data_IF_297777371576
#
_entry.id   IF_297777371576
#
_cell.length_a   1.000
_cell.length_b   1.000
_cell.length_c   1.000
_cell.angle_alpha   90.00
_cell.angle_beta   90.00
_cell.angle_gamma   90.00
#
_symmetry.space_group_name_H-M   'P 1'
#
loop_
_entity.id
_entity.type
_entity.pdbx_description
1 polymer ?
#
# COMPACT_ATOMS: atom_id res chain seq x y z
N UNK A 1 22.19 27.38 3.49
CA UNK A 1 21.31 27.06 4.43
C UNK A 1 20.55 25.70 3.44
N UNK A 2 20.11 25.88 2.28
CA UNK A 2 19.60 24.42 1.60
C UNK A 2 20.41 22.90 2.04
N UNK A 3 22.05 23.34 2.13
CA UNK A 3 22.88 22.06 2.16
C UNK A 3 22.94 21.40 3.44
N UNK A 4 22.84 22.37 4.32
CA UNK A 4 22.26 21.74 5.95
C UNK A 4 21.19 21.07 5.81
N UNK A 5 19.95 21.47 5.88
CA UNK A 5 18.42 21.02 5.84
C UNK A 5 18.84 19.52 5.39
N UNK A 6 18.74 19.35 3.86
CA UNK A 6 19.09 18.20 3.30
C UNK A 6 19.60 16.82 3.93
N UNK A 7 21.29 17.54 4.43
CA UNK A 7 22.20 16.58 5.73
C UNK A 7 21.87 16.90 6.79
N UNK A 8 20.89 17.36 7.53
CA UNK A 8 20.30 17.05 8.61
C UNK A 8 19.19 15.96 8.87
N UNK A 9 18.37 16.13 7.40
CA UNK A 9 17.60 15.13 7.13
C UNK A 9 17.80 14.07 7.48
N UNK A 10 19.04 13.67 6.43
CA UNK A 10 19.54 12.62 5.84
C UNK A 10 20.33 11.43 7.02
N UNK A 11 20.90 12.69 8.29
CA UNK A 11 21.51 13.09 9.39
C UNK A 11 20.84 12.10 10.51
N UNK A 12 19.47 12.32 10.43
CA UNK A 12 18.33 12.21 11.74
C UNK A 12 17.93 10.79 11.31
N UNK A 13 17.71 10.63 9.91
CA UNK A 13 17.88 9.06 9.31
C UNK A 13 18.21 8.60 9.52
N UNK A 14 19.11 8.96 9.53
CA UNK A 14 20.81 7.42 9.87
C UNK A 14 20.80 7.68 11.41
N UNK A 15 20.89 8.71 12.16
CA UNK A 15 20.83 8.84 13.71
C UNK A 15 19.56 7.94 14.37
N UNK A 16 18.36 8.12 13.94
CA UNK A 16 17.28 7.52 14.45
C UNK A 16 17.65 6.21 13.52
N UNK A 17 17.70 5.52 12.31
CA UNK A 17 18.22 3.75 12.23
C UNK A 17 19.65 3.86 12.98
N UNK A 18 20.31 4.60 13.64
CA UNK A 18 21.46 3.91 14.38
C UNK A 18 20.85 4.17 15.79
N UNK A 19 19.92 4.98 16.40
CA UNK A 19 19.44 4.71 17.99
C UNK A 19 18.27 3.36 18.05
N UNK A 20 17.76 3.06 16.50
CA UNK A 20 17.25 1.63 16.69
C UNK A 20 17.97 0.68 16.65
N UNK A 21 18.74 0.43 15.56
CA UNK A 21 19.79 -0.28 15.68
C UNK A 21 20.61 -0.46 16.77
N UNK A 22 21.17 0.57 17.38
CA UNK A 22 21.66 0.07 19.07
C UNK A 22 20.52 0.05 19.86
N UNK A 23 19.29 0.27 19.99
CA UNK A 23 18.39 -0.61 20.86
C UNK A 23 18.66 -2.25 20.56
N UNK A 24 18.57 -2.66 19.06
CA UNK A 24 18.33 -3.36 18.48
C UNK A 24 19.34 -4.73 19.18
N UNK A 25 20.56 -3.43 19.00
CA UNK A 25 21.72 -4.31 19.10
C UNK A 25 22.18 -4.43 21.05
N UNK A 26 21.79 -3.52 21.38
CA UNK A 26 21.98 -3.73 23.03
C UNK A 26 20.74 -4.19 23.70
N UNK A 27 19.47 -4.75 23.19
CA UNK A 27 18.53 -6.10 23.22
C UNK A 27 19.54 -7.49 22.75
N UNK A 28 19.87 -7.59 21.79
CA UNK A 28 21.47 -8.97 21.18
C UNK A 28 22.75 -8.71 22.36
N UNK A 29 22.67 -7.61 22.60
CA UNK A 29 24.47 -7.25 23.44
C UNK A 29 23.84 -8.15 25.00
N UNK A 30 22.46 -8.37 25.51
CA UNK A 30 22.79 -8.68 26.65
C UNK A 30 22.99 -10.46 27.07
N UNK A 31 23.97 -10.57 27.65
CA UNK A 31 25.02 -11.94 27.41
C UNK A 31 24.16 -12.75 28.47
N UNK A 32 24.21 -13.77 27.24
CA UNK A 32 23.95 -15.25 28.03
C UNK A 32 22.49 -15.63 28.59
N UNK A 33 21.17 -15.65 28.37
CA UNK A 33 20.14 -16.73 28.75
C UNK A 33 19.10 -16.78 28.22
N UNK A 34 18.72 -16.60 27.05
CA UNK A 34 17.78 -16.77 26.14
C UNK A 34 17.95 -17.31 25.01
N UNK A 35 18.58 -19.05 25.05
CA UNK A 35 17.88 -19.76 23.80
C UNK A 35 16.65 -19.65 23.49
N UNK A 36 16.51 -19.04 22.47
CA UNK A 36 15.14 -18.98 21.97
C UNK A 36 14.70 -20.90 21.83
N UNK A 37 13.55 -20.99 22.05
CA UNK A 37 13.01 -22.64 22.10
C UNK A 37 12.90 -22.74 20.98
N UNK A 38 12.28 -21.88 19.91
CA UNK A 38 12.38 -22.28 18.42
C UNK A 38 12.84 -21.17 17.85
N UNK A 39 13.47 -21.36 16.68
CA UNK A 39 14.56 -20.56 15.67
C UNK A 39 14.19 -21.24 14.44
N UNK A 40 13.59 -19.98 13.55
CA UNK A 40 13.60 -20.46 12.03
C UNK A 40 13.87 -19.60 11.32
N UNK A 41 14.38 -19.74 10.12
CA UNK A 41 15.09 -18.94 8.86
C UNK A 41 14.46 -19.78 7.44
N UNK A 42 13.80 -18.78 7.00
CA UNK A 42 13.20 -18.84 6.01
C UNK A 42 13.70 -17.85 4.81
N UNK A 43 13.77 -18.04 3.67
CA UNK A 43 13.83 -16.66 2.59
C UNK A 43 13.78 -17.48 1.18
N UNK A 44 14.06 -16.63 0.23
CA UNK A 44 14.03 -16.95 -0.97
C UNK A 44 14.95 -15.79 -1.86
N UNK A 45 15.35 -16.18 -3.23
CA UNK A 45 16.02 -15.85 -4.24
C UNK A 45 14.76 -15.64 -5.25
N UNK A 46 14.86 -14.39 -5.69
CA UNK A 46 13.46 -14.16 -6.64
C UNK A 46 14.62 -12.98 -7.90
N UNK A 47 14.07 -13.66 -9.41
CA UNK A 47 13.94 -12.49 -10.43
C UNK A 47 13.11 -12.18 -11.27
N UNK A 48 12.59 -10.61 -11.35
CA UNK A 48 11.40 -9.61 -11.44
C UNK A 48 11.73 -9.23 -12.89
N UNK A 49 10.99 -9.27 -13.52
CA UNK A 49 10.92 -8.90 -15.24
C UNK A 49 9.66 -8.23 -15.75
N UNK A 50 9.89 -7.02 -15.86
CA UNK A 50 8.62 -6.20 -16.39
C UNK A 50 8.80 -5.38 -17.74
N UNK A 51 8.42 -5.32 -18.95
CA UNK A 51 8.31 -4.87 -20.09
C UNK A 51 7.36 -4.09 -20.76
N UNK A 52 7.75 -3.15 -20.86
CA UNK A 52 6.14 -2.18 -21.58
C UNK A 52 6.39 -3.06 -22.93
N UNK A 53 5.19 -2.74 -23.36
CA UNK A 53 4.74 -3.51 -24.71
C UNK A 53 3.18 -2.44 -25.57
N UNK A 54 3.36 -1.18 -24.58
CA UNK A 54 2.81 -0.32 -25.03
C UNK A 54 3.72 0.71 -25.83
N UNK A 55 4.59 0.73 -26.16
CA UNK A 55 5.71 1.85 -25.89
C UNK A 55 7.05 2.07 -25.41
N UNK A 56 7.59 3.01 -25.86
CA UNK A 56 9.01 3.17 -25.36
C UNK A 56 8.87 3.68 -23.87
N UNK A 57 9.71 3.62 -22.79
CA UNK A 57 9.17 4.42 -21.18
C UNK A 57 9.58 5.66 -21.08
N UNK A 58 9.30 6.57 -19.83
CA UNK A 58 9.77 7.91 -20.34
C UNK A 58 10.97 8.19 -20.11
N UNK A 59 12.59 7.10 -20.20
CA UNK A 59 13.56 7.24 -19.99
C UNK A 59 14.41 6.52 -21.04
N UNK A 60 13.08 6.13 -22.20
CA UNK A 60 14.13 5.38 -23.41
C UNK A 60 14.37 4.47 -23.27
N UNK A 61 14.29 3.31 -22.11
CA UNK A 61 14.42 2.03 -22.16
C UNK A 61 12.99 1.49 -22.28
N UNK A 62 13.03 -0.10 -22.01
CA UNK A 62 12.00 -1.02 -22.44
C UNK A 62 11.28 -1.42 -21.56
N UNK A 63 12.27 -2.01 -20.32
CA UNK A 63 11.62 -2.00 -18.81
C UNK A 63 11.21 -1.39 -17.59
N UNK A 64 10.11 -1.80 -17.94
CA UNK A 64 9.32 -0.95 -16.22
C UNK A 64 10.17 -1.53 -15.24
N UNK A 65 10.65 -2.67 -14.63
CA UNK A 65 11.07 -3.14 -13.85
C UNK A 65 11.74 -4.52 -14.48
N UNK A 66 13.07 -4.41 -13.54
CA UNK A 66 14.61 -5.69 -13.78
C UNK A 66 15.10 -5.96 -12.15
N UNK A 67 14.91 -6.89 -11.92
CA UNK A 67 15.65 -6.98 -10.53
C UNK A 67 15.69 -8.45 -9.84
N UNK A 68 17.24 -8.76 -9.43
CA UNK A 68 17.63 -9.97 -8.95
C UNK A 68 17.18 -9.76 -7.34
N UNK A 69 16.46 -10.14 -6.41
CA UNK A 69 16.47 -10.13 -4.90
C UNK A 69 16.97 -11.65 -4.32
N UNK A 70 17.18 -11.44 -2.78
CA UNK A 70 17.28 -12.27 -2.04
C UNK A 70 16.57 -11.79 -0.63
N UNK A 71 15.33 -12.54 -0.17
CA UNK A 71 14.61 -12.00 0.91
C UNK A 71 15.37 -12.97 1.96
N UNK A 72 15.15 -12.46 3.38
CA UNK A 72 15.40 -13.63 4.53
C UNK A 72 14.69 -12.91 5.56
N UNK A 73 14.33 -14.19 6.30
CA UNK A 73 13.18 -14.40 7.10
C UNK A 73 13.99 -14.92 8.53
N UNK A 74 14.04 -14.27 9.92
CA UNK A 74 14.61 -15.17 10.81
C UNK A 74 13.26 -14.52 12.07
N UNK A 75 12.86 -15.76 12.58
CA UNK A 75 12.09 -15.35 13.84
C UNK A 75 12.82 -16.53 14.79
N UNK A 76 12.19 -15.86 16.06
CA UNK A 76 13.39 -16.44 17.47
C UNK A 76 11.89 -16.14 18.54
N UNK A 77 11.66 -17.25 18.97
CA UNK A 77 10.94 -17.11 20.32
C UNK A 77 10.86 -17.55 21.48
N UNK A 78 10.99 -17.05 22.50
CA UNK A 78 11.05 -17.66 23.27
C UNK A 78 10.03 -17.33 25.16
N UNK A 79 9.40 -18.26 25.17
CA UNK A 79 7.70 -17.36 26.32
C UNK A 79 7.27 -16.82 25.78
N UNK A 80 7.29 -15.98 26.04
CA UNK A 80 6.14 -14.33 25.64
C UNK A 80 6.49 -13.52 25.05
N UNK A 81 7.67 -13.91 24.45
CA UNK A 81 8.09 -13.02 23.85
C UNK A 81 8.70 -13.92 21.83
N UNK A 82 8.32 -13.08 21.36
CA UNK A 82 9.08 -13.17 19.66
C UNK A 82 9.84 -12.16 19.33
N UNK A 83 10.73 -12.20 18.28
CA UNK A 83 11.64 -11.37 17.26
C UNK A 83 11.36 -12.10 16.09
N UNK A 84 11.15 -10.90 15.27
CA UNK A 84 10.80 -11.25 13.73
C UNK A 84 11.51 -10.29 12.88
N UNK A 85 12.50 -10.59 11.69
CA UNK A 85 13.08 -10.14 11.15
C UNK A 85 13.48 -10.49 9.46
N UNK A 86 12.17 -8.99 8.38
CA UNK A 86 12.43 -9.77 7.32
C UNK A 86 13.77 -8.79 6.28
N UNK A 87 14.51 -9.42 5.63
CA UNK A 87 15.17 -8.71 4.68
C UNK A 87 15.51 -8.71 3.93
N UNK A 88 15.14 -8.14 2.77
CA UNK A 88 15.78 -7.86 1.12
C UNK A 88 16.64 -7.45 0.96
N UNK A 89 17.70 -7.75 0.07
CA UNK A 89 18.64 -7.39 -0.80
C UNK A 89 18.30 -7.31 -2.15
N UNK A 90 18.45 -6.30 -3.32
CA UNK A 90 17.83 -6.39 -4.67
C UNK A 90 18.69 -5.55 -4.91
N UNK A 91 19.25 -5.72 -6.24
CA UNK A 91 19.75 -5.09 -7.37
C UNK A 91 18.71 -4.62 -8.30
N UNK A 92 18.50 -3.99 -8.92
CA UNK A 92 17.72 -2.85 -10.23
C UNK A 92 19.17 -2.67 -11.04
N UNK A 93 18.82 -3.69 -12.09
CA UNK A 93 19.20 -3.46 -13.59
C UNK A 93 19.15 -2.31 -14.13
N UNK A 94 17.90 -1.39 -14.00
CA UNK A 94 17.58 -0.41 -14.99
C UNK A 94 18.56 0.78 -14.44
N UNK A 95 18.46 1.07 -12.87
CA UNK A 95 19.36 2.12 -12.35
C UNK A 95 20.32 1.75 -12.06
N UNK A 96 20.92 0.46 -12.03
CA UNK A 96 22.50 0.00 -11.84
C UNK A 96 22.86 -0.17 -10.02
N UNK A 97 22.28 -0.05 -9.60
CA UNK A 97 22.34 0.21 -7.41
C UNK A 97 21.83 -1.29 -6.74
N UNK A 98 22.26 -1.40 -6.12
CA UNK A 98 21.98 -2.42 -5.00
C UNK A 98 21.42 -1.93 -3.81
N UNK A 99 20.55 -2.34 -3.21
CA UNK A 99 19.53 -1.66 -2.02
C UNK A 99 19.46 -3.04 -1.23
N UNK A 100 19.86 -2.60 0.01
CA UNK A 100 19.47 -3.20 1.39
C UNK A 100 17.93 -2.71 1.93
N UNK A 101 16.78 -3.39 2.50
CA UNK A 101 15.57 -2.69 3.03
C UNK A 101 15.51 -3.74 4.07
N UNK A 102 15.12 -3.57 5.02
CA UNK A 102 14.53 -3.91 6.20
C UNK A 102 13.21 -3.88 5.86
N UNK A 103 12.22 -4.88 5.33
CA UNK A 103 10.28 -4.79 5.32
C UNK A 103 9.78 -4.99 6.57
N UNK A 104 10.46 -5.86 7.60
CA UNK A 104 9.75 -5.62 8.93
C UNK A 104 11.34 -6.42 9.67
N UNK A 105 10.81 -5.75 11.21
CA UNK A 105 11.36 -5.83 12.14
C UNK A 105 11.06 -5.77 13.50
N UNK A 106 10.30 -6.40 14.29
CA UNK A 106 9.68 -6.53 15.30
C UNK A 106 10.08 -7.45 16.89
N UNK A 107 9.34 -6.48 18.12
CA UNK A 107 9.56 -7.72 19.03
C UNK A 107 8.09 -7.60 19.05
N UNK A 108 7.88 -9.10 19.45
CA UNK A 108 6.34 -9.35 20.51
C UNK A 108 6.16 -9.04 21.60
N UNK A 109 5.25 -9.02 22.36
CA UNK A 109 4.63 -9.20 24.01
C UNK A 109 3.89 -9.86 23.58
N UNK A 110 3.56 -11.01 24.23
CA UNK A 110 2.03 -11.79 23.53
C UNK A 110 1.92 -12.56 24.87
N UNK A 111 0.27 -12.45 25.36
CA UNK A 111 -0.14 -13.12 27.30
C UNK A 111 -1.40 -12.95 26.17
N UNK A 112 -2.29 -13.72 27.38
CA UNK A 112 -3.62 -14.31 27.09
C UNK A 112 -4.28 -12.90 26.72
N UNK A 113 -4.40 -12.19 27.53
CA UNK A 113 -5.41 -10.93 26.91
C UNK A 113 -5.02 -9.59 26.73
N UNK A 114 -3.79 -9.80 26.06
CA UNK A 114 -3.35 -8.44 25.50
C UNK A 114 -1.99 -8.93 24.72
N UNK A 115 -1.55 -8.34 23.75
CA UNK A 115 -0.23 -8.52 23.21
C UNK A 115 0.08 -7.07 23.08
N UNK A 116 1.27 -6.45 22.67
CA UNK A 116 2.20 -5.47 22.05
C UNK A 116 2.83 -5.71 20.93
N UNK A 117 3.56 -5.44 20.34
CA UNK A 117 4.50 -5.35 19.00
C UNK A 117 5.07 -3.82 18.76
N UNK A 118 6.66 -4.17 18.82
CA UNK A 118 7.21 -2.54 18.75
C UNK A 118 8.03 -2.79 17.25
N UNK A 119 8.10 -2.22 16.81
CA UNK A 119 9.31 -1.97 15.33
C UNK A 119 8.39 -2.32 13.86
N UNK A 120 9.52 -2.26 13.13
CA UNK A 120 8.60 -2.30 11.46
C UNK A 120 8.17 -2.87 11.43
N UNK A 121 6.78 -3.03 10.84
CA UNK A 121 5.65 -3.81 10.65
C UNK A 121 4.67 -3.21 9.50
N UNK A 122 4.43 -4.65 8.83
CA UNK A 122 3.04 -4.39 7.76
C UNK A 122 2.12 -4.17 8.42
N UNK A 123 1.20 -3.72 8.62
CA UNK A 123 -0.35 -3.23 9.21
C UNK A 123 -1.17 -3.62 7.64
N UNK A 124 -2.43 -4.04 8.06
CA UNK A 124 -3.41 -4.25 6.78
C UNK A 124 -4.69 -4.37 7.98
N UNK A 125 -5.67 -3.63 7.28
CA UNK A 125 -7.00 -3.63 7.87
C UNK A 125 -8.00 -3.62 6.16
N UNK A 126 -9.13 -3.62 6.60
CA UNK A 126 -10.68 -3.61 5.05
C UNK A 126 -10.63 -5.08 5.15
N UNK A 127 -11.71 -4.80 4.30
CA UNK A 127 -12.08 -6.34 3.81
C UNK A 127 -12.36 -6.08 2.13
N UNK A 128 -11.56 -5.16 1.69
CA UNK A 128 -11.82 -5.11 0.18
C UNK A 128 -10.19 -5.97 -0.39
N UNK A 129 -10.37 -6.40 -2.09
CA UNK A 129 -9.27 -6.98 -2.69
C UNK A 129 -8.61 -5.77 -3.42
N UNK A 130 -7.56 -5.14 -3.04
CA UNK A 130 -7.24 -4.36 -3.99
C UNK A 130 -7.55 -2.69 -3.52
N UNK A 131 -8.91 -2.87 -3.28
CA UNK A 131 -9.29 -1.18 -3.04
C UNK A 131 -9.42 -1.30 -1.37
N UNK A 132 -9.08 -0.16 -0.93
CA UNK A 132 -8.82 0.24 0.54
C UNK A 132 -8.99 1.11 0.85
N UNK A 133 -9.99 1.20 1.79
CA UNK A 133 -10.83 2.04 2.93
C UNK A 133 -10.43 2.17 4.45
N UNK A 134 -10.26 0.97 5.08
CA UNK A 134 -9.70 1.29 6.56
C UNK A 134 -8.58 0.87 6.22
N UNK A 135 -8.07 0.29 5.35
CA UNK A 135 -6.11 -0.30 5.11
C UNK A 135 -5.85 1.35 4.80
N UNK A 136 -5.70 2.13 5.62
CA UNK A 136 -4.89 3.43 5.83
C UNK A 136 -3.17 3.49 5.35
N UNK A 137 -2.79 2.21 5.67
CA UNK A 137 -1.49 2.27 5.80
C UNK A 137 -1.17 2.17 4.41
N UNK A 138 0.54 2.31 4.31
CA UNK A 138 1.20 2.92 3.38
C UNK A 138 1.28 1.40 2.20
N UNK A 139 0.71 2.34 0.73
CA UNK A 139 1.16 0.72 -0.21
C UNK A 139 2.37 1.07 -1.34
N UNK A 140 3.05 0.28 -1.66
CA UNK A 140 3.57 0.48 -2.95
C UNK A 140 2.76 0.16 -4.62
N UNK A 141 2.53 0.99 -4.86
CA UNK A 141 1.48 1.14 -6.12
C UNK A 141 2.79 0.79 -7.89
N UNK A 142 3.64 1.28 -7.12
CA UNK A 142 4.83 0.89 -8.27
C UNK A 142 5.16 -0.46 -8.30
N UNK A 143 4.92 -1.25 -7.44
CA UNK A 143 5.44 -2.37 -7.14
C UNK A 143 4.12 -2.89 -7.68
N UNK A 144 3.19 -2.83 -7.67
CA UNK A 144 1.75 -3.05 -8.24
C UNK A 144 1.42 -2.94 -9.95
N UNK A 145 1.50 -1.99 -10.22
CA UNK A 145 1.67 -1.54 -11.72
C UNK A 145 2.97 -1.78 -12.42
N UNK A 146 3.79 -2.10 -11.59
CA UNK A 146 5.21 -2.81 -12.60
C UNK A 146 5.00 -4.58 -12.54
N UNK A 147 4.03 -5.22 -11.97
CA UNK A 147 3.79 -6.65 -11.77
C UNK A 147 4.60 -6.80 -11.23
N UNK A 148 5.86 -6.64 -10.05
CA UNK A 148 5.99 -7.09 -8.78
C UNK A 148 4.81 -8.47 -8.27
N UNK A 149 5.65 -9.40 -7.21
CA UNK A 149 4.25 -10.16 -6.49
C UNK A 149 3.61 -9.31 -5.65
N UNK A 150 2.32 -9.99 -5.05
CA UNK A 150 1.44 -8.89 -4.30
C UNK A 150 1.79 -8.79 -3.03
N UNK A 151 2.76 -9.19 -2.45
CA UNK A 151 3.72 -9.28 -1.20
C UNK A 151 4.44 -8.10 -1.29
N UNK A 152 4.64 -7.05 -2.22
CA UNK A 152 5.21 -5.86 -2.34
C UNK A 152 4.57 -4.86 -2.33
N UNK A 153 3.14 -4.83 -2.50
CA UNK A 153 2.14 -3.77 -2.22
C UNK A 153 1.93 -3.29 -1.25
N UNK A 154 2.27 -4.01 -0.39
CA UNK A 154 2.25 -3.22 1.47
C UNK A 154 3.35 -2.81 1.78
N UNK A 155 3.44 -1.43 2.65
CA UNK A 155 4.83 -1.36 2.82
C UNK A 155 4.96 -1.23 4.51
N UNK A 156 5.92 -1.51 5.15
CA UNK A 156 6.23 -1.15 6.22
C UNK A 156 6.34 -0.25 7.16
N UNK A 157 6.05 0.12 8.17
CA UNK A 157 5.73 1.27 9.22
C UNK A 157 6.35 0.99 10.42
N UNK A 158 7.33 1.97 10.67
CA UNK A 158 7.84 2.38 11.94
C UNK A 158 6.44 2.21 13.26
N UNK A 159 6.56 1.40 14.27
CA UNK A 159 5.37 1.79 15.34
C UNK A 159 5.42 0.59 16.34
N UNK A 160 4.23 1.25 17.18
CA UNK A 160 3.54 0.26 17.73
C UNK A 160 2.26 -0.21 17.83
N UNK A 161 2.04 -1.39 18.26
CA UNK A 161 0.85 -1.70 18.25
C UNK A 161 0.33 -2.62 19.28
N UNK A 162 -0.64 -2.40 20.01
CA UNK A 162 -1.08 -3.15 21.29
C UNK A 162 -2.46 -3.52 21.21
N UNK A 163 -2.94 -5.04 21.21
CA UNK A 163 -3.97 -5.90 21.56
C UNK A 163 -4.76 -5.65 22.80
N UNK A 164 -5.85 -5.42 22.62
CA UNK A 164 -6.50 -6.04 23.93
C UNK A 164 -7.90 -6.90 23.69
N UNK A 165 -7.95 -7.87 24.58
CA UNK A 165 -9.12 -8.72 24.21
C UNK A 165 -10.30 -9.18 25.06
N UNK A 166 -10.52 -8.54 25.79
CA UNK A 166 -11.84 -8.22 26.83
C UNK A 166 -13.27 -8.83 26.03
N UNK A 167 -13.95 -10.09 26.79
CA UNK A 167 -14.60 -11.13 26.43
C UNK A 167 -15.77 -10.20 25.76
N UNK A 168 -16.18 -8.57 25.31
CA UNK A 168 -17.13 -8.20 25.35
C UNK A 168 -16.95 -7.03 24.11
N UNK A 169 -15.55 -7.06 22.93
CA UNK A 169 -14.83 -6.40 21.59
C UNK A 169 -12.92 -7.05 22.07
N UNK A 170 -12.81 -7.16 20.76
CA UNK A 170 -11.12 -6.83 20.81
C UNK A 170 -10.99 -5.43 19.83
N UNK A 171 -9.94 -5.02 20.78
CA UNK A 171 -8.91 -3.70 20.32
C UNK A 171 -8.33 -3.44 19.65
N UNK A 172 -7.95 -3.11 18.54
CA UNK A 172 -6.35 -2.99 18.22
C UNK A 172 -5.69 -1.49 18.20
N UNK A 173 -5.05 -0.48 19.18
CA UNK A 173 -3.90 0.19 18.97
C UNK A 173 -3.42 0.21 18.49
N UNK A 174 -2.93 1.49 17.26
CA UNK A 174 -1.37 1.84 16.60
C UNK A 174 -0.91 3.42 16.85
N UNK A 175 0.38 3.63 17.04
CA UNK A 175 1.22 4.62 17.03
C UNK A 175 1.70 4.63 15.73
N UNK A 176 2.09 5.82 15.02
CA UNK A 176 3.36 5.47 14.29
C UNK A 176 3.91 7.13 14.29
N UNK A 177 5.18 7.07 14.79
CA UNK A 177 5.38 7.97 15.36
C UNK A 177 5.78 8.76 14.34
N UNK A 178 6.19 8.33 12.71
CA UNK A 178 6.85 8.71 11.71
C UNK A 178 5.77 8.15 10.04
N UNK A 179 4.96 9.46 9.64
CA UNK A 179 4.17 9.02 8.57
C UNK A 179 4.97 8.46 7.38
N UNK A 180 4.74 7.20 7.19
CA UNK A 180 5.16 6.90 5.89
C UNK A 180 4.12 6.70 4.53
N UNK A 181 4.67 7.31 3.62
CA UNK A 181 3.70 7.46 2.21
C UNK A 181 3.86 6.93 1.70
N UNK A 182 2.60 6.63 0.40
CA UNK A 182 2.60 5.40 -0.36
C UNK A 182 3.92 5.69 -1.68
N UNK A 183 4.42 4.78 -2.15
CA UNK A 183 5.28 4.68 -3.18
C UNK A 183 4.21 4.57 -4.24
N UNK A 184 4.45 6.04 -5.59
CA UNK A 184 3.81 5.70 -6.60
C UNK A 184 4.58 5.48 -7.61
N UNK A 185 3.98 5.42 -8.89
CA UNK A 185 5.12 4.82 -10.00
C UNK A 185 6.25 6.16 -10.74
N UNK A 186 7.73 5.43 -10.67
CA UNK A 186 8.30 6.78 -10.71
C UNK A 186 8.02 7.46 -12.34
N UNK A 187 8.09 8.94 -12.45
CA UNK A 187 7.75 9.52 -13.44
C UNK A 187 8.92 8.98 -14.56
N UNK A 188 9.97 8.47 -14.56
CA UNK A 188 11.13 7.93 -15.22
C UNK A 188 10.63 6.64 -15.84
N UNK A 189 9.74 5.74 -15.50
CA UNK A 189 9.70 4.57 -15.67
C UNK A 189 7.95 4.36 -16.16
N UNK A 190 7.39 5.42 -16.04
CA UNK A 190 5.76 5.70 -16.04
C UNK A 190 5.32 6.74 -16.97
N UNK A 191 4.36 6.52 -17.62
CA UNK A 191 3.93 7.48 -18.08
C UNK A 191 2.97 8.03 -17.22
N UNK A 192 3.07 9.01 -16.50
CA UNK A 192 1.70 9.56 -15.22
C UNK A 192 1.09 11.14 -15.86
N UNK A 193 -0.14 11.46 -15.63
CA UNK A 193 -0.73 12.21 -15.93
C UNK A 193 0.24 13.51 -14.48
N UNK A 194 0.54 14.76 -15.50
CA UNK A 194 1.34 15.76 -14.61
C UNK A 194 0.89 17.06 -15.04
N UNK A 195 -0.26 17.78 -13.75
CA UNK A 195 -1.45 19.23 -14.97
C UNK A 195 0.15 20.01 -14.72
N UNK A 196 1.18 20.19 -14.15
CA UNK A 196 2.18 21.28 -13.73
C UNK A 196 3.42 20.51 -14.53
N UNK A 197 3.78 20.03 -15.29
CA UNK A 197 4.78 19.39 -16.20
C UNK A 197 5.57 20.49 -16.33
N UNK A 198 5.53 21.22 -16.66
CA UNK A 198 6.58 22.52 -16.93
C UNK A 198 7.08 23.30 -15.80
N UNK A 199 6.83 22.65 -14.51
CA UNK A 199 7.55 23.17 -13.00
C UNK A 199 8.65 21.81 -12.61
N UNK A 200 9.77 22.15 -13.12
CA UNK A 200 10.81 21.40 -12.39
C UNK A 200 11.45 21.42 -11.38
N UNK A 201 11.09 22.44 -10.83
CA UNK A 201 11.86 22.78 -9.32
C UNK A 201 10.59 22.49 -8.07
N UNK A 202 10.91 21.02 -7.87
CA UNK A 202 9.96 20.59 -6.97
C UNK A 202 10.47 20.29 -5.71
N UNK A 203 9.84 20.47 -4.17
CA UNK A 203 10.53 20.16 -3.07
C UNK A 203 9.48 19.49 -2.14
N UNK A 204 9.69 18.15 -1.25
CA UNK A 204 8.99 17.33 -0.98
C UNK A 204 9.33 17.71 0.69
N UNK A 205 7.67 18.27 1.49
CA UNK A 205 7.88 18.74 3.02
C UNK A 205 6.87 17.47 3.53
N UNK A 206 7.75 16.43 4.09
CA UNK A 206 7.45 15.29 4.59
C UNK A 206 6.82 15.66 6.41
N UNK A 207 5.74 14.86 6.72
CA UNK A 207 5.55 15.33 8.02
C UNK A 207 6.40 14.37 9.14
N UNK A 208 7.81 14.42 8.37
CA UNK A 208 8.37 13.63 9.45
C UNK A 208 9.18 14.19 10.67
N UNK A 209 9.37 14.45 11.57
CA UNK A 209 10.29 14.79 12.62
C UNK A 209 9.74 15.10 13.73
N UNK A 210 8.65 15.80 14.26
CA UNK A 210 7.66 15.89 15.40
C UNK A 210 6.74 14.90 15.89
N UNK A 211 7.16 14.47 17.40
CA UNK A 211 6.34 13.48 17.73
C UNK A 211 4.82 13.64 17.94
N UNK A 212 5.20 15.30 18.16
CA UNK A 212 3.74 15.49 18.39
C UNK A 212 2.27 15.02 16.92
N UNK A 213 3.18 14.43 15.90
CA UNK A 213 2.75 14.61 14.48
C UNK A 213 2.23 13.15 14.36
N UNK A 214 2.75 12.33 15.43
CA UNK A 214 2.14 10.53 15.95
C UNK A 214 1.09 10.59 15.39
N UNK A 215 0.88 9.44 14.02
CA UNK A 215 -0.68 9.36 13.47
C UNK A 215 -0.35 8.16 14.52
N UNK A 216 -2.51 7.66 14.74
CA UNK A 216 -2.82 6.75 16.20
C UNK A 216 -3.94 6.20 14.81
N UNK A 217 -4.05 4.88 15.19
CA UNK A 217 -5.33 3.94 14.97
C UNK A 217 -5.72 3.32 15.53
N UNK A 218 -7.20 3.23 15.45
CA UNK A 218 -7.89 2.38 16.45
C UNK A 218 -8.65 1.49 15.48
N UNK A 219 -8.54 -0.12 15.66
CA UNK A 219 -9.69 -0.85 15.49
C UNK A 219 -10.86 -1.81 16.40
N UNK A 220 -11.63 -1.57 16.88
CA UNK A 220 -12.51 -2.00 17.58
C UNK A 220 -13.40 -3.45 16.49
N UNK A 221 -13.26 -4.45 17.00
CA UNK A 221 -14.28 -5.18 16.05
C UNK A 221 -14.37 -6.70 17.29
N UNK A 222 -15.63 -7.57 16.37
CA UNK A 222 -16.30 -8.53 17.04
C UNK A 222 -16.93 -9.66 16.21
N UNK A 223 -17.37 -10.50 16.10
CA UNK A 223 -18.40 -11.47 15.43
C UNK A 223 -19.55 -11.17 16.50
N UNK A 224 -20.34 -10.39 15.52
CA UNK A 224 -21.74 -9.86 15.53
C UNK A 224 -22.58 -11.11 14.64
N UNK A 225 -23.58 -11.85 15.31
CA UNK A 225 -24.37 -12.64 14.63
C UNK A 225 -23.37 -13.85 13.20
N UNK A 226 -22.41 -13.72 13.39
CA UNK A 226 -21.74 -14.99 12.58
C UNK A 226 -21.19 -13.99 11.10
N UNK A 227 -20.75 -12.57 11.60
CA UNK A 227 -20.23 -11.23 10.46
C UNK A 227 -18.91 -10.95 11.55
N UNK A 228 -18.14 -11.03 10.94
CA UNK A 228 -17.05 -10.39 11.12
C UNK A 228 -17.22 -8.88 11.43
N UNK A 229 -17.30 -8.12 12.15
CA UNK A 229 -17.83 -6.35 12.31
C UNK A 229 -16.63 -5.58 13.06
N UNK A 230 -16.11 -4.39 12.17
CA UNK A 230 -15.25 -3.96 12.71
C UNK A 230 -15.57 -2.16 12.75
N UNK A 231 -15.34 -1.40 13.76
CA UNK A 231 -15.25 0.09 13.55
C UNK A 231 -14.03 0.48 13.67
N UNK A 232 -13.42 1.46 12.69
CA UNK A 232 -12.24 1.91 12.71
C UNK A 232 -12.07 3.55 13.10
N UNK A 233 -11.06 4.19 13.55
CA UNK A 233 -10.57 5.62 13.89
C UNK A 233 -9.19 5.43 13.20
N UNK A 234 -8.70 6.49 12.36
CA UNK A 234 -7.34 6.77 12.14
C UNK A 234 -7.34 8.26 12.16
N UNK A 235 -6.25 8.74 12.45
CA UNK A 235 -5.59 10.18 12.23
C UNK A 235 -4.46 10.46 12.06
N UNK A 236 -3.96 10.98 11.01
CA UNK A 236 -2.56 10.45 10.48
C UNK A 236 -3.16 11.66 9.13
N UNK A 237 -2.12 11.50 8.24
CA UNK A 237 -1.83 12.48 7.07
C UNK A 237 -2.68 11.29 5.77
N UNK A 238 -2.49 12.19 4.46
CA UNK A 238 -3.02 11.85 3.68
C UNK A 238 -1.91 10.78 2.88
N UNK A 239 -1.81 9.40 2.38
CA UNK A 239 -1.01 9.02 1.81
C UNK A 239 -0.82 8.97 0.58
N UNK A 240 -1.35 9.75 -0.15
CA UNK A 240 -1.08 10.37 -1.38
C UNK A 240 -0.80 11.70 -1.16
N UNK A 241 0.30 12.48 -1.88
CA UNK A 241 0.64 13.50 -1.84
C UNK A 241 -0.21 14.61 -2.69
N UNK A 242 -0.38 16.03 -2.00
CA UNK A 242 -0.70 17.25 -2.59
C UNK A 242 0.47 17.82 -3.28
N UNK A 243 0.37 18.80 -4.10
CA UNK A 243 0.79 20.22 -4.51
C UNK A 243 0.46 21.37 -4.42
N UNK A 244 1.22 22.09 -3.49
CA UNK A 244 1.05 23.39 -3.58
C UNK A 244 1.94 24.78 -4.37
N UNK A 245 1.58 24.91 -5.74
CA UNK A 245 2.27 26.28 -6.19
C UNK A 245 3.08 27.14 -5.13
N UNK A 246 4.09 27.72 -5.04
CA UNK A 246 4.56 28.89 -5.02
C UNK A 246 3.55 29.96 -4.73
N UNK A 247 3.05 30.38 -6.10
CA UNK A 247 2.19 31.27 -6.33
C UNK A 247 1.18 31.00 -7.43
N UNK A 248 -0.02 30.89 -7.08
CA UNK A 248 -0.85 30.65 -7.95
C UNK A 248 -1.05 31.68 -9.62
N UNK A 249 -0.68 32.09 -9.50
CA UNK A 249 -0.31 32.94 -11.34
C UNK A 249 0.96 32.62 -12.33
N UNK A 250 1.69 32.41 -11.53
CA UNK A 250 3.48 31.97 -12.31
C UNK A 250 4.26 31.47 -11.23
N UNK A 251 3.71 29.82 -11.37
CA UNK A 251 4.24 28.67 -10.43
C UNK A 251 5.96 28.79 -10.75
N UNK A 252 6.58 29.15 -9.65
CA UNK A 252 8.27 28.43 -10.22
C UNK A 252 8.45 27.15 -9.26
N UNK A 253 8.09 27.16 -8.37
CA UNK A 253 8.40 25.40 -7.96
C UNK A 253 7.20 25.13 -7.06
N UNK A 254 6.79 24.03 -6.83
CA UNK A 254 5.98 23.33 -6.27
C UNK A 254 6.31 22.43 -4.81
N UNK A 255 5.91 23.15 -3.75
CA UNK A 255 5.66 22.10 -2.79
C UNK A 255 5.10 21.24 -2.61
N UNK A 256 5.51 19.70 -2.42
CA UNK A 256 4.65 18.21 -1.89
C UNK A 256 4.64 18.19 -0.92
N UNK A 257 3.38 18.06 -0.40
CA UNK A 257 3.31 17.70 1.12
C UNK A 257 2.16 16.64 1.27
N UNK A 258 1.55 16.11 2.50
CA UNK A 258 0.65 15.48 2.64
C UNK A 258 -0.17 15.97 4.03
N UNK A 259 -1.79 16.07 3.29
CA UNK A 259 -2.48 16.78 4.41
C UNK A 259 -2.70 16.10 5.29
N UNK A 260 -3.44 16.71 6.59
CA UNK A 260 -4.04 16.01 7.73
C UNK A 260 -5.24 15.42 7.16
N UNK A 261 -5.43 14.16 7.65
CA UNK A 261 -6.61 13.33 7.53
C UNK A 261 -7.17 12.78 8.95
N UNK A 262 -8.57 12.71 8.72
CA UNK A 262 -8.70 11.53 10.07
C UNK A 262 -10.11 10.63 9.05
N UNK A 263 -9.71 9.46 9.63
CA UNK A 263 -10.80 8.33 8.87
C UNK A 263 -11.57 7.93 9.57
N UNK A 264 -12.59 7.77 9.40
CA UNK A 264 -14.13 7.11 10.28
C UNK A 264 -14.57 6.30 9.51
N UNK A 265 -14.70 4.65 9.87
CA UNK A 265 -15.02 3.94 9.14
C UNK A 265 -15.72 2.37 9.83
N UNK A 266 -16.06 1.59 9.28
CA UNK A 266 -16.59 -0.06 9.33
C UNK A 266 -16.75 -0.54 8.15
N UNK A 267 -16.67 -2.27 8.94
CA UNK A 267 -16.41 -3.20 7.72
C UNK A 267 -17.19 -4.20 8.46
N UNK A 268 -17.71 -5.01 7.47
CA UNK A 268 -18.68 -6.35 8.05
C UNK A 268 -18.10 -7.67 6.88
N UNK A 269 -17.80 -8.30 7.31
CA UNK A 269 -17.65 -9.71 6.30
C UNK A 269 -18.16 -10.90 7.12
N UNK A 270 -18.76 -11.69 6.46
CA UNK A 270 -19.15 -12.97 6.62
C UNK A 270 -19.65 -13.91 5.18
N UNK A 271 -20.17 -14.75 5.99
CA UNK A 271 -20.82 -15.69 5.11
C UNK A 271 -22.43 -15.36 4.91
N UNK A 272 -22.81 -15.53 3.39
CA UNK A 272 -23.94 -15.65 2.91
C UNK A 272 -23.71 -16.14 1.66
N UNK A 273 -25.06 -16.63 1.50
CA UNK A 273 -25.68 -17.84 0.63
C UNK A 273 -24.55 -18.87 0.68
N UNK A 274 -24.09 -19.22 -0.23
CA UNK A 274 -22.73 -19.91 -0.41
C UNK A 274 -21.38 -19.41 -0.88
N UNK A 275 -21.39 -17.52 -0.44
CA UNK A 275 -20.31 -17.53 -0.40
C UNK A 275 -19.96 -16.42 0.55
N UNK A 276 -18.71 -15.36 0.36
CA UNK A 276 -18.91 -14.41 1.70
C UNK A 276 -18.80 -12.95 1.14
N UNK A 277 -19.82 -12.45 1.78
CA UNK A 277 -20.08 -11.11 1.70
C UNK A 277 -19.08 -9.99 2.58
N UNK A 278 -18.71 -9.14 1.93
CA UNK A 278 -17.93 -8.18 2.10
C UNK A 278 -18.70 -6.56 2.11
N UNK A 279 -18.90 -5.66 3.03
CA UNK A 279 -18.90 -4.41 3.04
C UNK A 279 -18.36 -3.78 3.86
N UNK A 280 -17.69 -2.77 3.14
CA UNK A 280 -16.73 -1.63 3.89
C UNK A 280 -17.01 0.11 3.50
N UNK A 281 -16.99 0.63 4.80
CA UNK A 281 -17.60 2.14 4.68
C UNK A 281 -16.76 2.67 5.23
N UNK A 282 -16.23 4.31 5.12
CA UNK A 282 -15.28 5.10 5.64
C UNK A 282 -15.40 6.41 5.15
N UNK A 283 -15.80 7.47 6.06
CA UNK A 283 -15.68 9.10 6.17
C UNK A 283 -13.99 9.61 5.98
N UNK A 284 -13.51 9.93 5.02
CA UNK A 284 -12.46 10.70 5.29
C UNK A 284 -12.91 12.12 5.20
N UNK A 285 -11.93 12.72 6.61
CA UNK A 285 -12.64 14.12 6.97
C UNK A 285 -11.07 14.63 6.64
N UNK A 286 -10.85 15.99 5.73
CA UNK A 286 -9.76 16.69 5.47
C UNK A 286 -9.87 17.51 6.55
N UNK A 287 -9.14 17.61 7.49
CA UNK A 287 -9.21 18.47 8.46
C UNK A 287 -8.81 19.89 8.34
N UNK A 288 -7.33 20.13 6.95
CA UNK A 288 -7.65 20.97 6.93
C UNK A 288 -8.48 21.87 5.83
N UNK A 289 -8.91 21.37 5.07
CA UNK A 289 -10.10 21.55 4.20
C UNK A 289 -11.45 20.91 4.26
N UNK A 290 -12.34 21.20 5.12
CA UNK A 290 -13.50 20.81 5.33
C UNK A 290 -14.56 20.98 4.99
N UNK A 291 -13.86 22.53 4.21
CA UNK A 291 -14.93 23.56 3.47
C UNK A 291 -14.78 22.95 1.51
N UNK A 292 -13.97 22.37 1.36
CA UNK A 292 -13.99 21.91 0.26
C UNK A 292 -13.33 23.55 -0.42
N UNK A 293 -12.54 24.30 -0.09
CA UNK A 293 -12.54 25.61 -1.10
C UNK A 293 -10.85 25.67 -1.04
N UNK A 294 -9.87 24.81 -0.85
CA UNK A 294 -8.28 24.75 -1.16
C UNK A 294 -8.31 23.24 -2.53
N UNK A 295 -8.52 23.79 -3.68
CA UNK A 295 -8.15 22.93 -4.55
C UNK A 295 -7.06 22.11 -4.46
N UNK A 296 -5.53 22.31 -3.66
CA UNK A 296 -4.81 22.03 -3.25
C UNK A 296 -4.51 20.34 -2.17
N UNK A 297 -6.24 20.58 -1.44
CA UNK A 297 -6.20 19.55 -0.29
C UNK A 297 -7.36 18.66 -1.17
N UNK A 298 -7.58 17.74 -1.07
CA UNK A 298 -8.43 16.73 -1.51
C UNK A 298 -9.29 16.86 -0.50
N UNK A 299 -10.85 16.68 -0.95
CA UNK A 299 -12.29 17.26 0.12
C UNK A 299 -12.34 16.41 0.93
N UNK A 300 -13.24 16.34 1.31
CA UNK A 300 -13.43 15.08 2.33
C UNK A 300 -14.57 14.49 1.47
N UNK A 301 -14.54 13.00 1.84
CA UNK A 301 -15.23 12.02 1.22
C UNK A 301 -15.90 11.32 1.98
N UNK A 302 -17.05 10.36 1.40
CA UNK A 302 -17.59 9.09 1.82
C UNK A 302 -17.27 8.14 0.80
N UNK A 303 -16.02 6.93 1.30
CA UNK A 303 -15.84 5.57 0.39
C UNK A 303 -16.84 4.66 1.08
N UNK A 304 -17.41 3.62 0.33
CA UNK A 304 -18.19 2.66 0.90
C UNK A 304 -17.40 1.32 -0.52
N UNK A 305 -18.09 0.42 0.15
CA UNK A 305 -17.23 -0.89 -1.10
C UNK A 305 -18.00 -1.98 -0.28
N UNK A 306 -18.60 -3.13 -1.58
CA UNK A 306 -19.59 -3.96 -1.57
C UNK A 306 -19.13 -5.07 -2.60
N UNK A 307 -18.81 -6.02 -1.47
CA UNK A 307 -18.49 -7.42 -2.20
C UNK A 307 -18.68 -8.32 -1.72
N UNK A 308 -18.58 -9.49 -3.04
CA UNK A 308 -18.61 -11.13 -3.18
C UNK A 308 -17.90 -11.79 -3.53
N UNK A 309 -17.99 -13.25 -2.66
CA UNK A 309 -17.00 -13.81 -3.34
C UNK A 309 -17.35 -15.19 -3.25
N UNK A 310 -17.23 -16.13 -4.35
CA UNK A 310 -17.96 -17.65 -4.39
C UNK A 310 -16.70 -18.26 -4.77
N UNK A 311 -16.67 -19.72 -4.93
CA UNK A 311 -16.55 -20.98 -5.35
C UNK A 311 -17.75 -21.41 -6.02
N UNK A 312 -17.57 -21.65 -7.24
CA UNK A 312 -18.70 -21.79 -8.24
C UNK A 312 -18.48 -23.36 -8.45
N UNK A 313 -17.42 -24.02 -9.07
CA UNK A 313 -16.77 -25.15 -8.60
C UNK A 313 -15.84 -25.61 -8.20
N UNK A 314 -15.34 -27.19 -8.97
CA UNK A 314 -13.81 -27.33 -8.01
C UNK A 314 -12.55 -26.75 -8.33
N UNK A 315 -11.91 -25.91 -7.73
CA UNK A 315 -10.90 -25.05 -7.67
C UNK A 315 -11.63 -23.37 -7.99
N UNK A 316 -12.41 -22.90 -8.59
CA UNK A 316 -12.28 -22.18 -9.35
C UNK A 316 -13.36 -20.76 -8.48
N UNK A 317 -12.90 -19.88 -8.13
CA UNK A 317 -13.71 -18.57 -7.20
C UNK A 317 -13.92 -17.39 -8.05
N UNK A 318 -14.84 -16.95 -8.11
CA UNK A 318 -15.47 -15.39 -8.65
C UNK A 318 -15.25 -14.67 -7.28
N UNK A 319 -15.04 -13.51 -7.38
CA UNK A 319 -14.72 -12.25 -6.78
C UNK A 319 -15.54 -11.26 -7.66
N UNK A 320 -16.15 -10.25 -7.09
CA UNK A 320 -16.46 -9.19 -7.46
C UNK A 320 -16.56 -8.14 -6.62
N UNK A 321 -16.26 -6.63 -7.11
CA UNK A 321 -16.40 -5.75 -5.72
C UNK A 321 -17.21 -4.58 -6.82
N UNK A 322 -17.87 -3.83 -5.79
CA UNK A 322 -18.38 -2.66 -6.51
C UNK A 322 -17.62 -1.36 -5.05
N UNK A 323 -17.43 -0.07 -5.65
CA UNK A 323 -16.44 0.48 -5.04
C UNK A 323 -16.78 2.16 -5.34
N UNK A 324 -17.27 3.11 -4.38
CA UNK A 324 -17.74 5.13 -4.88
C UNK A 324 -16.96 5.12 -4.06
N UNK A 325 -16.14 6.26 -4.08
CA UNK A 325 -16.48 7.73 -3.66
C UNK A 325 -17.11 9.01 -3.83
N UNK A 326 -17.70 9.37 -3.02
CA UNK A 326 -18.40 10.71 -3.01
C UNK A 326 -17.57 11.92 -2.13
N UNK A 327 -17.71 12.82 -3.32
CA UNK A 327 -16.98 14.01 -2.69
C UNK A 327 -18.10 14.64 -2.41
N UNK A 328 -17.57 15.33 -0.59
CA UNK A 328 -18.49 16.37 0.04
C UNK A 328 -17.87 17.73 -0.49
N UNK A 329 -18.37 18.96 -0.10
CA UNK A 329 -18.63 19.94 -0.74
C UNK A 329 -18.03 20.61 -2.54
N UNK A 330 -18.77 19.48 -3.20
CA UNK A 330 -18.88 19.36 -4.39
C UNK A 330 -18.82 20.85 -5.43
N UNK A 331 -19.85 21.67 -4.57
CA UNK A 331 -19.88 23.03 -5.12
C UNK A 331 -18.94 24.53 -5.20
N UNK A 332 -18.21 23.64 -4.10
CA UNK A 332 -16.74 24.42 -3.74
C UNK A 332 -15.99 24.07 -3.94
N UNK A 333 -15.43 23.09 -4.11
CA UNK A 333 -14.17 22.16 -5.05
C UNK A 333 -14.81 22.66 -6.79
N UNK A 334 -15.80 22.60 -7.46
CA UNK A 334 -15.95 22.92 -9.02
C UNK A 334 -15.30 24.58 -8.44
N UNK A 335 -15.87 25.34 -7.84
CA UNK A 335 -16.02 26.95 -7.81
C UNK A 335 -14.50 27.57 -7.86
N UNK A 336 -13.57 26.89 -6.76
CA UNK A 336 -12.26 26.98 -6.58
C UNK A 336 -11.27 26.55 -7.23
N UNK A 337 -11.43 25.05 -8.05
CA UNK A 337 -10.94 24.72 -9.01
C UNK A 337 -10.33 25.15 -9.71
N UNK A 338 -9.18 25.99 -10.39
CA UNK A 338 -8.35 26.26 -11.01
C UNK A 338 -8.46 25.50 -12.81
N UNK A 339 -8.58 27.05 -13.80
CA UNK A 339 -8.91 26.69 -14.87
C UNK A 339 -7.92 25.79 -15.63
N UNK A 340 -7.63 24.94 -16.31
CA UNK A 340 -6.82 23.85 -16.85
C UNK A 340 -7.09 22.67 -16.29
N UNK A 341 -7.59 23.17 -14.89
CA UNK A 341 -7.14 21.47 -14.39
C UNK A 341 -8.37 20.68 -14.56
N UNK A 342 -7.87 19.36 -14.45
CA UNK A 342 -9.13 18.32 -14.38
C UNK A 342 -10.00 18.01 -13.37
N UNK A 343 -11.32 18.43 -13.74
CA UNK A 343 -12.59 18.50 -12.77
C UNK A 343 -12.96 16.92 -12.08
N UNK A 344 -12.83 16.54 -11.73
CA UNK A 344 -13.15 15.47 -10.96
C UNK A 344 -14.74 15.06 -10.51
N UNK A 345 -15.61 14.01 -10.94
CA UNK A 345 -16.70 13.67 -11.07
C UNK A 345 -17.11 13.51 -9.14
N UNK A 346 -18.25 14.15 -9.08
CA UNK A 346 -18.46 13.90 -7.46
C UNK A 346 -18.92 12.57 -6.78
N UNK A 347 -19.50 11.65 -7.69
CA UNK A 347 -19.39 10.29 -7.35
C UNK A 347 -18.54 9.91 -8.33
N UNK A 348 -17.91 9.07 -7.83
CA UNK A 348 -16.28 8.07 -8.74
C UNK A 348 -16.53 6.85 -8.26
N UNK A 349 -16.95 6.26 -9.73
CA UNK A 349 -17.27 4.53 -8.85
C UNK A 349 -16.22 3.70 -9.54
N UNK A 350 -15.96 2.83 -9.49
CA UNK A 350 -15.77 1.32 -9.69
C UNK A 350 -15.84 0.10 -9.64
N UNK A 351 -15.57 -0.61 -10.58
CA UNK A 351 -15.77 -2.03 -10.22
C UNK A 351 -14.56 -2.54 -10.08
N UNK A 352 -14.22 -4.18 -9.52
CA UNK A 352 -13.48 -4.79 -9.63
C UNK A 352 -14.19 -6.34 -9.77
N UNK A 353 -13.23 -7.41 -10.49
CA UNK A 353 -13.47 -8.49 -10.90
C UNK A 353 -12.53 -9.30 -10.57
N UNK A 354 -12.08 -10.85 -9.53
CA UNK A 354 -11.61 -11.57 -9.49
C UNK A 354 -11.55 -12.57 -10.33
N UNK A 355 -11.02 -13.61 -11.01
CA UNK A 355 -11.03 -15.33 -11.33
C UNK A 355 -9.99 -15.57 -10.61
N UNK A 356 -10.10 -16.79 -10.36
CA UNK A 356 -8.93 -17.85 -9.87
C UNK A 356 -9.29 -19.20 -10.05
N UNK A 357 -8.69 -19.90 -10.63
CA UNK A 357 -8.79 -21.80 -11.46
C UNK A 357 -7.66 -21.83 -10.70
N UNK A 358 -7.28 -23.09 -9.67
CA UNK A 358 -6.53 -23.81 -10.04
C UNK A 358 -6.18 -25.16 -10.72
N UNK A 359 -5.58 -25.41 -11.08
CA UNK A 359 -5.73 -26.62 -12.68
C UNK A 359 -4.65 -27.40 -11.74
N UNK A 360 -4.35 -28.88 -12.51
CA UNK A 360 -3.31 -29.98 -12.20
C UNK A 360 -2.83 -30.16 -11.31
N UNK A 361 -3.70 -30.23 -9.48
CA UNK A 361 -3.78 -30.43 -8.67
C UNK A 361 -2.96 -29.63 -8.29
N UNK A 362 -3.33 -28.28 -8.31
CA UNK A 362 -2.94 -27.04 -7.72
C UNK A 362 -1.65 -26.77 -8.15
N UNK A 363 -0.98 -27.84 -8.73
CA UNK A 363 0.30 -26.66 -9.57
C UNK A 363 0.24 -25.69 -10.40
N UNK A 364 -0.60 -25.43 -10.76
CA UNK A 364 -0.71 -24.38 -11.80
C UNK A 364 -2.29 -24.08 -11.33
N UNK A 365 -2.13 -22.27 -11.41
CA UNK A 365 -2.96 -21.08 -11.01
C UNK A 365 -3.08 -20.26 -12.64
N UNK A 366 -4.71 -20.17 -13.11
CA UNK A 366 -4.69 -19.01 -13.70
C UNK A 366 -5.56 -17.92 -12.91
N UNK A 367 -5.13 -16.76 -13.08
CA UNK A 367 -5.33 -15.68 -12.10
C UNK A 367 -5.83 -14.54 -13.61
N UNK A 368 -7.07 -13.88 -12.99
CA UNK A 368 -7.83 -12.76 -14.17
C UNK A 368 -8.10 -11.91 -13.30
N UNK A 369 -7.74 -10.25 -13.02
CA UNK A 369 -7.97 -9.35 -12.28
C UNK A 369 -8.38 -8.12 -13.21
N UNK A 370 -9.59 -7.36 -13.12
CA UNK A 370 -9.62 -6.33 -13.94
C UNK A 370 -10.57 -5.54 -12.22
N UNK A 371 -9.68 -4.08 -13.34
CA UNK A 371 -10.57 -3.05 -12.58
C UNK A 371 -11.28 -2.34 -13.81
N UNK A 372 -12.67 -1.55 -13.66
CA UNK A 372 -13.60 -0.64 -14.82
C UNK A 372 -14.01 -0.06 -13.62
N UNK A 373 -13.39 1.28 -14.41
CA UNK A 373 -13.88 3.02 -13.74
C UNK A 373 -15.57 2.81 -14.44
N UNK A 374 -16.46 2.95 -13.68
CA UNK A 374 -17.99 2.95 -14.29
C UNK A 374 -17.46 4.52 -14.33
N UNK A 375 -17.19 5.38 -13.70
CA UNK A 375 -17.49 7.18 -14.26
C UNK A 375 -16.63 7.17 -14.85
N UNK A 376 -15.37 7.33 -15.28
CA UNK A 376 -14.38 7.59 -16.20
C UNK A 376 -14.23 6.73 -17.40
N UNK A 377 -15.02 5.55 -17.68
CA UNK A 377 -14.46 4.55 -18.48
C UNK A 377 -13.05 3.93 -19.25
N UNK A 378 -12.32 4.59 -17.59
CA UNK A 378 -10.79 3.71 -17.18
C UNK A 378 -10.99 1.88 -16.95
N UNK A 379 -9.68 1.37 -17.38
CA UNK A 379 -9.58 0.13 -16.73
C UNK A 379 -8.23 -0.50 -16.39
N UNK A 380 -8.07 -1.44 -15.60
CA UNK A 380 -7.09 -1.84 -15.69
C UNK A 380 -7.41 -3.87 -15.51
N UNK A 381 -6.81 -4.20 -16.76
CA UNK A 381 -7.08 -5.84 -16.52
C UNK A 381 -5.30 -6.51 -16.25
N UNK A 382 -5.13 -7.80 -15.27
CA UNK A 382 -4.29 -8.29 -15.17
C UNK A 382 -4.37 -9.80 -15.03
N UNK A 383 -4.02 -10.68 -16.82
CA UNK A 383 -4.33 -11.89 -16.06
C UNK A 383 -3.02 -12.55 -16.15
N UNK A 384 -2.94 -13.60 -15.46
CA UNK A 384 -1.60 -14.33 -14.81
C UNK A 384 -1.92 -15.75 -15.02
N UNK A 385 -0.82 -16.39 -15.61
CA UNK A 385 -0.59 -17.60 -14.65
C UNK A 385 0.61 -17.94 -14.00
N UNK A 386 0.38 -19.07 -12.97
CA UNK A 386 1.40 -19.47 -12.06
C UNK A 386 1.54 -20.64 -12.31
N UNK A 387 3.03 -21.12 -12.17
CA UNK A 387 3.36 -22.61 -12.61
C UNK A 387 4.10 -22.98 -11.23
N UNK A 388 3.47 -23.49 -10.32
CA UNK A 388 4.89 -24.44 -9.21
C UNK A 388 5.95 -25.83 -10.02
N UNK A 389 6.97 -25.49 -10.13
CA UNK A 389 7.90 -26.37 -10.93
C UNK A 389 8.30 -27.43 -9.66
N UNK A 390 8.41 -27.04 -8.50
CA UNK A 390 8.47 -28.03 -7.04
C UNK A 390 8.31 -27.25 -6.32
N UNK A 391 8.19 -27.84 -5.06
CA UNK A 391 7.41 -27.57 -3.55
C UNK A 391 8.15 -26.11 -3.69
N UNK A 392 9.10 -25.83 -3.72
CA UNK A 392 10.50 -24.88 -3.36
C UNK A 392 10.81 -23.78 -4.51
N UNK A 393 10.16 -23.99 -5.71
CA UNK A 393 10.48 -23.41 -7.27
C UNK A 393 9.07 -23.05 -7.98
N UNK A 394 8.89 -21.66 -8.27
CA UNK A 394 7.78 -21.20 -9.13
C UNK A 394 7.52 -20.56 -10.19
N UNK A 395 7.29 -20.36 -11.27
CA UNK A 395 7.38 -19.36 -12.28
C UNK A 395 5.93 -18.33 -12.50
N UNK A 396 6.05 -17.68 -12.40
CA UNK A 396 4.93 -16.60 -13.19
C UNK A 396 4.87 -15.33 -13.95
N UNK A 397 3.85 -15.42 -14.84
CA UNK A 397 4.22 -14.86 -16.22
C UNK A 397 2.49 -13.86 -16.18
N UNK A 398 2.33 -12.68 -16.31
CA UNK A 398 1.19 -11.87 -16.21
C UNK A 398 1.27 -10.72 -17.42
N UNK A 399 0.36 -10.30 -17.81
CA UNK A 399 0.96 -8.73 -18.21
C UNK A 399 -0.38 -7.75 -17.45
N UNK A 400 0.01 -6.46 -17.34
CA UNK A 400 -0.79 -5.07 -17.15
C UNK A 400 -0.90 -4.45 -18.10
N UNK A 401 -2.93 -4.64 -18.37
CA UNK A 401 -2.75 -3.65 -19.55
C UNK A 401 -3.87 -2.51 -19.29
N UNK A 402 -3.77 -1.44 -19.47
CA UNK A 402 -4.38 -0.22 -19.65
C UNK A 402 -4.97 0.59 -20.25
N UNK A 403 -6.07 1.62 -19.84
CA UNK A 403 -6.43 1.89 -21.23
C UNK A 403 -8.09 2.45 -20.86
N UNK A 404 -8.67 2.94 -21.55
CA UNK A 404 -10.05 3.69 -21.57
C UNK A 404 -9.84 4.94 -20.76
N UNK A 405 -11.28 5.94 -20.62
CA UNK A 405 -11.22 7.10 -19.98
C UNK A 405 -10.64 8.23 -20.60
N UNK A 406 -10.09 8.81 -19.53
CA UNK A 406 -9.32 10.50 -19.84
C UNK A 406 -7.45 10.24 -19.79
N UNK A 407 -6.43 11.28 -20.21
CA UNK A 407 -5.03 10.89 -19.70
C UNK A 407 -5.12 11.23 -18.27
N UNK A 408 -5.68 12.08 -17.24
CA UNK A 408 -5.23 12.07 -15.89
C UNK A 408 -7.06 11.19 -15.16
N UNK A 409 -7.26 9.73 -15.95
CA UNK A 409 -7.82 9.30 -14.82
C UNK A 409 -7.39 8.10 -14.37
N UNK A 410 -7.82 7.14 -13.16
CA UNK A 410 -7.47 6.55 -12.95
C UNK A 410 -6.21 5.56 -13.14
N UNK A 411 -6.60 4.99 -14.52
CA UNK A 411 -5.96 3.78 -14.94
C UNK A 411 -5.40 4.51 -16.23
N UNK A 412 -6.10 5.39 -16.93
CA UNK A 412 -6.43 5.55 -18.68
C UNK A 412 -4.60 6.59 -18.44
N UNK A 413 -4.51 7.54 -17.24
CA UNK A 413 -2.98 7.88 -17.14
C UNK A 413 -2.04 6.80 -17.69
N UNK A 414 -2.13 5.76 -18.00
CA UNK A 414 -0.96 4.71 -17.60
C UNK A 414 -1.55 4.03 -19.42
N UNK A 415 -2.35 4.52 -19.98
CA UNK A 415 -2.43 4.04 -21.39
C UNK A 415 -1.14 3.60 -22.40
N UNK A 416 -0.05 4.02 -22.08
CA UNK A 416 1.28 4.13 -22.20
C UNK A 416 2.01 3.07 -22.11
N UNK A 417 1.39 2.27 -20.61
CA UNK A 417 2.11 1.77 -19.49
C UNK A 417 1.97 0.14 -19.69
N UNK A 418 1.25 -0.47 -20.16
CA UNK A 418 1.02 -1.56 -20.83
C UNK A 418 2.66 -2.65 -20.58
N UNK A 419 2.21 -3.56 -19.75
CA UNK A 419 3.19 -4.67 -19.67
C UNK A 419 3.10 -6.05 -19.75
N UNK A 420 3.99 -6.77 -19.76
CA UNK A 420 4.18 -7.85 -19.86
C UNK A 420 5.34 -8.09 -18.71
N UNK A 421 5.10 -9.00 -17.35
CA UNK A 421 5.72 -9.52 -16.24
C UNK A 421 6.36 -11.33 -16.41
N UNK A 422 7.34 -11.34 -15.86
CA UNK A 422 7.88 -12.65 -15.59
C UNK A 422 8.53 -12.85 -13.94
N UNK A 423 8.28 -13.53 -13.22
CA UNK A 423 8.77 -13.85 -12.13
C UNK A 423 9.25 -15.37 -12.33
N UNK A 424 10.47 -15.17 -11.41
CA UNK A 424 10.82 -16.65 -10.70
C UNK A 424 11.44 -16.59 -9.41
N UNK A 425 10.66 -17.34 -8.80
CA UNK A 425 11.35 -17.60 -7.66
C UNK A 425 11.66 -19.03 -6.87
N UNK A 426 12.87 -19.02 -6.08
CA UNK A 426 12.84 -20.15 -5.56
C UNK A 426 12.93 -20.09 -3.96
N UNK A 427 12.14 -20.55 -3.01
CA UNK A 427 12.20 -20.74 -1.76
C UNK A 427 12.62 -21.27 -1.06
N UNK A 428 13.18 -21.38 0.78
CA UNK A 428 14.31 -22.10 1.08
C UNK A 428 13.56 -21.96 2.75
#
# INVERSE_FOLDING_TARGET
>A
MRRKQKTEVRRRKSEVKLAFLVCLVSVLCLPSLLFAEDTSLHGFVQGNYSLNTAGDNPDGKDFKWSEERAQVKVEAAADLFRLFIKSDAFHDNIDKHSILELREGYADYVSEKWDARVGRQVVTWGVGDLLFINDVFPKDYEAFFSGRPMEYLKKGVDGAKVGLYPGFASFEFIAIPYCEPNNYPDSKRFWMFDPMSGITNREAQYPYGDLRETETALRIYRDAAGFDTSLYYNRGFSRQPSMMPDNPAAPTMLTIFYPELSVYGASLQGRALDGVLSFETGYYDSRQDRQGADPMIPNSQTRYLIGYQRQFWEDFTVGIQYYGEYMEDYSAYVQYLPTGFPQEKRLHQLAAVRLTQFLMHQTMRLSFFAFYGLSDGDYMLNPEVKYNLTDSIWIAVGGNIFGGGKPWSQFGQFAKDDNVYCQIRYEF
#
